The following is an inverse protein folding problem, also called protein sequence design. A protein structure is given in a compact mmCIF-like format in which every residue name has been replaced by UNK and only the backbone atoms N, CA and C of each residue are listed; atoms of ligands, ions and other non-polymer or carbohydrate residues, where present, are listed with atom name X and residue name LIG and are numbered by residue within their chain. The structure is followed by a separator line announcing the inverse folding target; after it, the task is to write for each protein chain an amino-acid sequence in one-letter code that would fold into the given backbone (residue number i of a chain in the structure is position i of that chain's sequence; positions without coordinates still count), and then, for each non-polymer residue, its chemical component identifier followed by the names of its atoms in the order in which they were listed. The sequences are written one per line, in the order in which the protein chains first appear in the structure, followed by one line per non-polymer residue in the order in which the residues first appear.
data_IF_318918523839
#
_entry.id   IF_318918523839
#
_cell.length_a   1.000
_cell.length_b   1.000
_cell.length_c   1.000
_cell.angle_alpha   90.00
_cell.angle_beta   90.00
_cell.angle_gamma   90.00
#
_symmetry.space_group_name_H-M   'P 1'
#
loop_
_entity.id
_entity.type
_entity.pdbx_description
1 polymer ?
#
# COMPACT_ATOMS: atom_id res chain seq x y z
N UNK A 1 -57.18 24.96 -16.76
CA UNK A 1 -55.95 25.29 -17.38
C UNK A 1 -55.03 25.71 -16.25
N UNK A 2 -53.89 24.74 -16.06
CA UNK A 2 -53.63 24.52 -14.67
C UNK A 2 -52.11 23.87 -14.99
N UNK A 3 -51.00 24.34 -14.60
CA UNK A 3 -49.78 23.78 -14.95
C UNK A 3 -49.11 23.14 -13.98
N UNK A 4 -49.50 22.29 -14.26
CA UNK A 4 -48.02 20.74 -14.00
C UNK A 4 -47.06 20.46 -13.06
N UNK A 5 -47.74 19.82 -12.09
CA UNK A 5 -46.92 19.80 -11.07
C UNK A 5 -45.43 18.68 -11.18
N UNK A 6 -44.63 20.12 -11.07
CA UNK A 6 -43.22 19.81 -11.82
C UNK A 6 -42.08 19.63 -10.44
N UNK A 7 -42.54 18.44 -9.75
CA UNK A 7 -41.28 17.57 -8.96
C UNK A 7 -39.94 17.45 -9.34
N UNK A 8 -39.31 17.81 -9.20
CA UNK A 8 -37.87 17.38 -9.90
C UNK A 8 -37.08 16.10 -9.16
N UNK A 9 -37.69 15.16 -9.75
CA UNK A 9 -37.07 13.86 -9.10
C UNK A 9 -36.05 13.62 -8.80
N UNK A 10 -35.64 13.36 -7.88
CA UNK A 10 -34.47 12.63 -7.11
C UNK A 10 -33.07 12.81 -7.79
N UNK A 11 -32.47 13.56 -7.60
CA UNK A 11 -31.09 13.79 -8.17
C UNK A 11 -30.52 12.10 -7.90
N UNK A 12 -30.27 11.49 -8.63
CA UNK A 12 -29.57 10.25 -8.95
C UNK A 12 -28.48 11.16 -9.11
N UNK A 13 -27.78 11.07 -7.79
CA UNK A 13 -25.68 11.10 -7.51
C UNK A 13 -25.50 10.72 -8.17
N UNK A 14 -24.90 10.62 -9.61
CA UNK A 14 -24.37 9.72 -10.33
C UNK A 14 -22.93 9.06 -9.65
N UNK A 15 -22.57 7.64 -9.24
CA UNK A 15 -21.46 7.17 -8.62
C UNK A 15 -20.30 8.54 -9.02
N UNK A 16 -19.75 9.49 -8.02
CA UNK A 16 -18.46 10.36 -8.68
C UNK A 16 -17.25 9.40 -9.56
N UNK A 17 -17.09 9.67 -10.52
CA UNK A 17 -16.18 9.05 -11.53
C UNK A 17 -14.89 9.22 -10.34
N UNK A 18 -14.23 8.25 -9.90
CA UNK A 18 -13.25 9.02 -8.95
C UNK A 18 -12.66 7.44 -7.80
N UNK A 19 -13.71 6.27 -7.90
CA UNK A 19 -13.45 5.24 -7.18
C UNK A 19 -12.40 4.41 -7.91
N UNK A 20 -11.54 4.83 -8.27
CA UNK A 20 -10.00 4.09 -9.00
C UNK A 20 -10.33 3.39 -8.21
N UNK A 21 -10.36 2.16 -8.47
CA UNK A 21 -9.97 0.73 -7.67
C UNK A 21 -8.35 0.70 -8.00
N UNK A 22 -7.76 1.32 -7.17
CA UNK A 22 -6.40 1.83 -6.92
C UNK A 22 -5.90 -0.10 -6.49
N UNK A 23 -5.38 -0.43 -7.13
CA UNK A 23 -4.95 -2.13 -6.56
C UNK A 23 -3.74 -2.10 -6.03
N UNK A 24 -4.29 -2.78 -4.78
CA UNK A 24 -2.34 -3.37 -4.22
C UNK A 24 -1.70 -3.93 -4.89
N UNK A 25 -0.47 -3.08 -4.87
CA UNK A 25 0.26 -3.68 -5.44
C UNK A 25 1.37 -4.43 -3.95
N UNK A 26 1.89 -5.80 -4.14
CA UNK A 26 3.01 -6.63 -3.57
C UNK A 26 3.96 -6.64 -4.30
N UNK A 27 4.97 -6.80 -3.59
CA UNK A 27 6.15 -6.75 -4.19
C UNK A 27 7.09 -7.96 -3.41
N UNK A 28 7.39 -8.96 -3.30
CA UNK A 28 7.97 -9.93 -2.16
C UNK A 28 9.89 -10.81 -2.70
N UNK A 29 10.96 -10.38 -2.00
CA UNK A 29 11.98 -10.78 -2.39
C UNK A 29 12.97 -11.19 -1.20
N UNK A 30 13.75 -12.06 -1.52
CA UNK A 30 15.21 -12.49 -0.26
C UNK A 30 16.35 -11.53 -0.59
N UNK A 31 16.44 -11.07 0.36
CA UNK A 31 17.95 -10.48 0.45
C UNK A 31 18.84 -10.26 1.80
N UNK A 32 19.84 -10.94 1.71
CA UNK A 32 20.82 -10.75 2.90
C UNK A 32 20.41 -12.09 3.89
N UNK A 33 19.93 -13.00 3.12
CA UNK A 33 18.77 -14.02 4.45
C UNK A 33 17.52 -13.29 5.31
N UNK A 34 17.23 -12.13 4.77
CA UNK A 34 15.72 -12.07 4.57
C UNK A 34 15.09 -12.16 3.99
N UNK A 35 13.87 -12.11 4.67
CA UNK A 35 12.41 -12.10 3.05
C UNK A 35 11.93 -10.85 3.38
N UNK A 36 11.74 -10.56 2.16
CA UNK A 36 11.21 -8.83 2.13
C UNK A 36 10.02 -8.70 1.71
N UNK A 37 8.71 -8.22 1.96
CA UNK A 37 7.49 -8.40 1.63
C UNK A 37 6.88 -6.60 1.48
N UNK A 38 7.23 -5.95 -0.02
CA UNK A 38 7.37 -4.71 0.05
C UNK A 38 5.22 -4.90 -0.68
N UNK A 39 4.58 -3.65 0.43
CA UNK A 39 2.94 -3.36 -0.34
C UNK A 39 3.07 -1.75 -0.64
N UNK A 40 2.50 -1.95 -1.78
CA UNK A 40 1.89 -0.61 -1.94
C UNK A 40 0.11 -0.46 -1.80
N UNK A 41 -0.48 0.23 -0.89
CA UNK A 41 -1.82 0.04 -0.30
C UNK A 41 -2.37 1.36 -0.82
N UNK A 42 -3.61 1.26 -1.43
CA UNK A 42 -3.77 2.91 -1.57
C UNK A 42 -4.79 3.70 -0.24
N UNK A 43 -3.96 4.68 -0.52
CA UNK A 43 -4.93 5.55 0.84
C UNK A 43 -6.06 6.30 -0.13
N UNK A 44 -6.78 6.61 1.69
CA UNK A 44 -8.06 7.08 1.21
C UNK A 44 -8.04 8.96 1.08
N UNK A 45 -6.70 9.62 1.10
CA UNK A 45 -6.53 10.58 1.04
C UNK A 45 -6.34 10.50 -0.85
N UNK A 46 -6.01 9.39 -1.93
CA UNK A 46 -5.24 9.46 -2.96
C UNK A 46 -3.96 8.59 -2.79
N UNK A 47 -3.16 8.80 -4.08
CA UNK A 47 -1.77 7.32 -3.69
C UNK A 47 -1.48 6.08 -2.97
N UNK A 48 -0.22 6.13 -3.33
CA UNK A 48 -0.28 4.78 -2.29
C UNK A 48 0.38 5.03 -0.88
N UNK A 49 0.25 3.92 -0.17
CA UNK A 49 1.36 3.69 1.33
C UNK A 49 2.37 2.65 0.98
N UNK A 50 3.32 3.27 0.61
CA UNK A 50 4.28 2.15 1.16
C UNK A 50 4.53 1.22 2.29
N UNK A 51 4.79 -0.33 2.68
CA UNK A 51 5.51 -0.83 3.41
C UNK A 51 6.08 -1.41 3.54
N UNK A 52 7.14 -2.24 4.36
CA UNK A 52 7.90 -3.31 3.76
C UNK A 52 8.02 -4.15 4.98
N UNK A 53 7.68 -4.98 5.07
CA UNK A 53 7.87 -6.35 6.24
C UNK A 53 9.03 -6.98 6.02
N UNK A 54 9.58 -6.99 6.98
CA UNK A 54 11.17 -7.76 6.84
C UNK A 54 10.95 -9.18 7.59
N UNK A 55 11.86 -9.71 7.33
CA UNK A 55 11.52 -11.22 8.17
C UNK A 55 12.31 -11.93 8.12
N UNK A 56 13.40 -12.45 8.97
CA UNK A 56 14.73 -13.76 9.14
C UNK A 56 14.62 -15.02 8.12
N UNK A 57 15.21 -15.33 7.23
CA UNK A 57 15.17 -16.86 6.77
C UNK A 57 15.34 -17.93 7.52
N UNK A 58 16.06 -17.89 8.85
CA UNK A 58 16.11 -18.45 9.59
C UNK A 58 15.24 -19.41 10.48
N UNK A 59 15.35 -21.11 10.02
CA UNK A 59 14.32 -21.49 10.11
C UNK A 59 14.45 -22.16 11.75
N UNK A 60 13.32 -21.76 12.59
CA UNK A 60 13.09 -22.02 13.92
C UNK A 60 13.35 -20.39 15.08
N UNK A 61 13.33 -19.88 14.40
CA UNK A 61 12.69 -18.36 14.95
C UNK A 61 11.13 -18.43 14.70
N UNK A 62 10.48 -18.11 15.82
CA UNK A 62 8.69 -18.25 15.40
C UNK A 62 8.60 -16.98 13.54
N UNK A 63 7.98 -17.53 13.93
CA UNK A 63 7.26 -16.69 12.09
C UNK A 63 7.16 -15.46 12.64
N UNK A 64 6.45 -14.93 13.88
CA UNK A 64 6.45 -13.53 14.51
C UNK A 64 7.15 -12.86 15.11
N UNK A 65 8.80 -13.70 15.38
CA UNK A 65 9.39 -12.50 16.20
C UNK A 65 10.92 -11.64 15.99
N UNK A 66 10.63 -11.58 14.41
CA UNK A 66 11.72 -10.49 13.60
C UNK A 66 10.78 -10.12 12.61
N UNK A 67 9.57 -9.92 12.19
CA UNK A 67 8.99 -8.92 11.69
C UNK A 67 8.41 -7.69 11.58
N UNK A 68 9.89 -6.95 11.30
CA UNK A 68 9.34 -5.21 11.02
C UNK A 68 8.78 -4.65 9.92
N UNK A 69 7.61 -4.18 10.45
CA UNK A 69 7.26 -3.24 9.35
C UNK A 69 8.33 -1.50 9.26
N UNK A 70 8.55 -1.58 8.17
CA UNK A 70 9.09 -0.16 7.79
C UNK A 70 7.95 0.48 7.08
N UNK A 71 7.66 1.62 7.58
CA UNK A 71 6.63 2.56 7.28
C UNK A 71 7.33 3.52 5.88
N UNK A 72 7.09 3.55 4.73
CA UNK A 72 7.90 4.26 3.93
C UNK A 72 6.36 5.59 3.63
N UNK A 73 6.69 6.36 2.64
CA UNK A 73 5.59 7.63 2.88
C UNK A 73 4.41 7.41 1.97
N UNK A 74 3.66 8.87 1.92
CA UNK A 74 2.97 8.63 0.65
C UNK A 74 3.22 8.58 -0.93
N UNK A 75 2.96 8.19 -1.65
CA UNK A 75 3.42 8.24 -3.10
C UNK A 75 1.76 8.48 -4.10
N UNK A 76 2.53 9.00 -5.40
CA UNK A 76 1.33 9.09 -5.96
C UNK A 76 0.92 7.64 -7.06
N UNK A 77 2.43 6.93 -7.21
CA UNK A 77 2.07 5.61 -8.23
C UNK A 77 2.90 4.92 -7.51
N UNK A 78 2.21 3.25 -7.60
CA UNK A 78 2.16 2.32 -6.89
C UNK A 78 4.10 1.80 -6.85
N UNK A 79 4.45 1.90 -8.11
CA UNK A 79 5.33 1.21 -8.56
C UNK A 79 6.79 2.16 -7.57
N UNK A 80 6.69 3.53 -7.31
CA UNK A 80 7.57 4.21 -6.91
C UNK A 80 7.44 3.91 -4.97
N UNK A 81 6.05 3.53 -5.02
CA UNK A 81 5.52 2.89 -3.53
C UNK A 81 6.87 1.88 -3.16
N UNK A 82 6.88 0.79 -3.94
CA UNK A 82 6.78 -0.56 -4.35
C UNK A 82 9.11 0.00 -3.86
N UNK A 83 9.29 0.68 -4.83
CA UNK A 83 10.56 1.49 -4.68
C UNK A 83 11.29 1.43 -3.96
N UNK A 84 10.33 2.46 -3.06
CA UNK A 84 10.63 3.07 -1.45
C UNK A 84 10.45 2.00 -0.49
N UNK A 85 10.02 1.12 -0.57
CA UNK A 85 9.53 0.75 -0.05
C UNK A 85 10.46 -0.87 0.57
N UNK A 86 10.89 -1.02 -0.84
CA UNK A 86 11.98 -2.08 -1.02
C UNK A 86 13.95 -1.01 -0.61
N UNK A 87 13.81 0.11 -1.11
CA UNK A 87 14.87 0.36 -0.39
C UNK A 87 15.09 0.73 0.93
N UNK A 88 14.11 0.85 1.59
CA UNK A 88 13.64 1.36 3.13
C UNK A 88 14.18 -0.26 3.57
N UNK A 89 13.50 -1.18 2.96
CA UNK A 89 13.79 -2.72 3.68
C UNK A 89 15.65 -2.86 3.32
N UNK A 90 16.12 -2.93 2.52
CA UNK A 90 17.58 -3.10 2.46
C UNK A 90 18.53 -2.04 3.11
N UNK A 91 18.12 -0.52 3.39
CA UNK A 91 18.70 0.26 4.64
C UNK A 91 18.94 -0.75 5.96
N UNK A 92 17.83 -0.91 5.79
CA UNK A 92 17.30 -1.46 6.94
C UNK A 92 17.89 -2.84 7.65
N UNK A 93 17.96 -4.19 6.56
CA UNK A 93 18.70 -5.42 6.60
C UNK A 93 20.15 -4.94 6.45
N UNK A 94 21.04 -3.70 5.89
CA UNK A 94 22.35 -3.31 6.38
C UNK A 94 22.46 -2.67 6.87
N UNK A 95 21.73 -1.79 7.81
CA UNK A 95 22.10 -1.55 8.93
C UNK A 95 21.89 -2.69 10.31
N UNK A 96 21.16 -3.65 9.84
CA UNK A 96 21.26 -4.80 10.66
C UNK A 96 22.37 -5.70 10.75
N UNK A 97 22.89 -5.91 10.05
CA UNK A 97 24.27 -6.73 9.90
C UNK A 97 25.87 -6.32 10.19
N UNK A 98 25.61 -4.72 10.54
CA UNK A 98 26.88 -4.02 11.08
C UNK A 98 26.79 -4.19 12.30
#
# INVERSE_FOLDING_TARGET
MQPEDMMPLVGARSPSEGEQLQMAVVFAFAYRGFRVLCTALPDTGGGFRATARVSSLTAGVSHEDQAITVHGGLYREASSAIEGASSLARMWVDGHQN
#
